data_IF_924776279824
#
_entry.id   IF_924776279824
#
_cell.length_a   1.000
_cell.length_b   1.000
_cell.length_c   1.000
_cell.angle_alpha   90.00
_cell.angle_beta   90.00
_cell.angle_gamma   90.00
#
_symmetry.space_group_name_H-M   'P 1'
#
loop_
_entity.id
_entity.type
_entity.pdbx_description
1 polymer ?
#
# COMPACT_ATOMS: atom_id res chain seq x y z
N UNK A 1 20.61 18.37 8.99
CA UNK A 1 19.74 17.61 9.48
C UNK A 1 18.47 17.99 9.29
N UNK A 2 17.59 19.36 9.03
CA UNK A 2 16.21 19.45 9.22
C UNK A 2 15.64 19.11 7.34
N UNK A 3 16.68 18.81 6.16
CA UNK A 3 16.44 18.67 5.23
C UNK A 3 16.75 17.16 5.09
N UNK A 4 17.65 16.64 5.48
CA UNK A 4 17.66 15.13 5.76
C UNK A 4 16.46 14.39 6.52
N UNK A 5 15.92 15.14 7.25
CA UNK A 5 14.39 14.52 7.84
C UNK A 5 13.19 14.65 6.96
N UNK A 6 13.35 15.88 6.50
CA UNK A 6 12.65 16.18 5.42
C UNK A 6 12.77 14.81 4.37
N UNK A 7 13.50 14.57 3.41
CA UNK A 7 14.21 13.56 3.06
C UNK A 7 13.35 12.24 2.91
N UNK A 8 14.10 11.72 4.33
CA UNK A 8 13.92 10.45 5.01
C UNK A 8 12.44 10.38 5.01
N UNK A 9 11.73 11.54 5.39
CA UNK A 9 10.14 11.35 5.68
C UNK A 9 9.23 11.51 4.59
N UNK A 10 9.61 11.69 3.47
CA UNK A 10 9.26 11.84 2.31
C UNK A 10 9.74 10.53 1.17
N UNK A 11 10.85 9.93 1.92
CA UNK A 11 10.38 8.68 1.59
C UNK A 11 9.83 7.35 2.27
N UNK A 12 10.04 7.53 3.61
CA UNK A 12 8.77 6.88 4.36
C UNK A 12 7.61 6.84 3.59
N UNK A 13 6.84 8.11 4.02
CA UNK A 13 5.28 8.72 3.20
C UNK A 13 5.18 8.01 1.68
N UNK A 14 6.45 8.28 0.92
CA UNK A 14 6.27 7.57 -0.57
C UNK A 14 6.16 5.95 -0.27
N UNK A 15 6.38 5.16 0.44
CA UNK A 15 6.05 3.80 0.63
C UNK A 15 4.40 3.65 1.04
N UNK A 16 4.12 4.49 2.17
CA UNK A 16 2.80 4.42 2.83
C UNK A 16 1.51 4.97 1.93
N UNK A 17 1.71 5.96 0.88
CA UNK A 17 1.25 6.09 -0.36
C UNK A 17 1.27 5.34 -1.10
N UNK A 18 1.95 4.46 -1.35
CA UNK A 18 1.44 3.19 -2.46
C UNK A 18 0.76 2.42 -1.73
N UNK A 19 1.13 2.51 -0.08
CA UNK A 19 0.30 1.22 0.47
C UNK A 19 -1.53 1.60 1.00
N UNK A 20 -1.72 3.12 0.84
CA UNK A 20 -2.55 3.89 1.03
C UNK A 20 -3.41 3.80 -0.49
N UNK A 21 -2.91 4.06 -1.28
CA UNK A 21 -3.45 3.94 -3.04
C UNK A 21 -3.85 2.41 -3.33
N UNK A 22 -3.09 1.13 -2.43
CA UNK A 22 -3.52 0.08 -2.85
C UNK A 22 -5.27 -0.12 -1.61
N UNK A 23 -5.04 0.15 -0.51
CA UNK A 23 -6.38 0.30 0.47
C UNK A 23 -7.57 1.01 -0.24
N UNK A 24 -7.39 2.36 -0.74
CA UNK A 24 -8.24 2.87 -1.49
C UNK A 24 -8.78 2.30 -2.70
N UNK A 25 -7.89 1.55 -3.43
CA UNK A 25 -8.25 1.02 -4.62
C UNK A 25 -9.42 -0.26 -4.60
N UNK A 26 -9.00 -1.28 -3.77
CA UNK A 26 -10.10 -2.22 -3.13
C UNK A 26 -11.19 -1.30 -2.67
N UNK A 27 -11.30 -0.94 -1.59
CA UNK A 27 -12.23 -0.15 -1.10
C UNK A 27 -12.93 0.76 -1.91
N UNK A 28 -12.74 1.93 -2.81
CA UNK A 28 -13.18 2.40 -3.67
C UNK A 28 -14.16 1.38 -5.04
N UNK A 29 -14.01 -0.03 -5.28
CA UNK A 29 -14.31 -1.04 -6.11
C UNK A 29 -15.39 -1.75 -5.43
N UNK A 30 -14.78 -1.91 -4.45
CA UNK A 30 -15.74 -3.38 -3.24
C UNK A 30 -16.59 -2.76 -2.56
N UNK A 31 -16.36 -1.45 -1.79
CA UNK A 31 -17.08 -0.85 -0.78
C UNK A 31 -16.72 -1.66 0.45
N UNK A 32 -15.55 -2.53 0.59
CA UNK A 32 -15.39 -3.21 1.86
C UNK A 32 -14.02 -3.35 2.01
N UNK A 33 -13.46 -3.09 3.77
CA UNK A 33 -12.32 -2.84 3.91
C UNK A 33 -11.32 -4.61 3.95
N UNK A 34 -10.15 -4.63 3.11
CA UNK A 34 -9.28 -5.81 3.22
C UNK A 34 -8.20 -5.20 3.71
N UNK A 35 -8.62 -5.97 5.38
CA UNK A 35 -7.20 -5.33 6.59
C UNK A 35 -6.00 -6.59 6.46
N UNK A 36 -5.52 -7.51 5.04
CA UNK A 36 -5.01 -8.44 5.13
C UNK A 36 -3.93 -7.57 4.14
N UNK A 37 -3.95 -6.23 3.41
CA UNK A 37 -3.51 -5.61 2.71
C UNK A 37 -2.17 -5.48 3.49
N UNK A 38 -1.83 -5.09 4.42
CA UNK A 38 -0.86 -5.27 5.26
C UNK A 38 0.26 -6.33 5.34
N UNK A 39 -0.17 -7.82 5.03
CA UNK A 39 0.30 -8.97 5.38
C UNK A 39 0.60 -8.94 3.69
N UNK A 40 -0.44 -7.98 2.55
CA UNK A 40 0.17 -8.28 1.00
C UNK A 40 2.10 -7.53 1.07
N UNK A 41 1.97 -6.34 2.13
CA UNK A 41 3.01 -5.61 1.88
C UNK A 41 4.25 -6.18 2.60
N UNK A 42 4.00 -6.96 3.76
CA UNK A 42 5.11 -8.20 4.40
C UNK A 42 5.75 -9.21 3.29
N UNK A 43 4.67 -9.72 2.66
CA UNK A 43 4.79 -10.99 1.42
C UNK A 43 5.75 -9.82 0.07
N UNK A 44 5.50 -9.03 0.20
CA UNK A 44 6.31 -7.85 -0.62
C UNK A 44 8.10 -7.83 -0.25
N UNK A 45 7.80 -7.60 0.87
CA UNK A 45 9.47 -7.14 1.79
C UNK A 45 9.81 -8.56 1.73
N UNK A 46 9.28 -9.75 1.98
CA UNK A 46 9.84 -11.35 2.09
C UNK A 46 9.94 -11.53 1.02
N UNK A 47 9.59 -11.39 -0.58
CA UNK A 47 9.95 -11.95 -1.57
C UNK A 47 11.21 -11.20 -2.08
N UNK A 48 10.69 -9.80 -2.21
CA UNK A 48 12.01 -8.82 -2.60
C UNK A 48 13.46 -9.13 -1.72
N UNK A 49 12.85 -9.65 -0.47
CA UNK A 49 14.17 -10.36 -0.18
C UNK A 49 15.10 -11.38 -0.37
N UNK A 50 14.18 -12.28 -0.72
CA UNK A 50 14.71 -13.57 -1.50
C UNK A 50 15.29 -13.10 -3.12
N UNK A 51 14.47 -12.42 -3.30
CA UNK A 51 14.73 -12.17 -4.85
C UNK A 51 16.18 -11.38 -5.31
N UNK A 52 16.23 -10.30 -4.10
CA UNK A 52 17.61 -9.72 -4.44
C UNK A 52 18.62 -10.68 -3.77
N UNK A 53 18.76 -11.47 -2.24
CA UNK A 53 19.80 -11.73 -1.64
C UNK A 53 19.75 -13.22 -1.98
N UNK A 54 18.26 -13.72 -2.13
CA UNK A 54 19.32 -15.56 -1.92
C UNK A 54 19.61 -16.14 -3.55
N UNK A 55 18.57 -14.82 -4.66
CA UNK A 55 18.85 -15.54 -6.18
C UNK A 55 19.45 -14.74 -6.82
N UNK A 56 20.29 -13.07 -6.05
CA UNK A 56 21.48 -12.39 -6.51
C UNK A 56 20.62 -11.54 -7.65
N UNK A 57 19.59 -11.71 -8.17
CA UNK A 57 19.00 -10.51 -9.04
C UNK A 57 19.21 -9.51 -8.82
N UNK A 58 19.83 -7.95 -10.12
CA UNK A 58 19.31 -7.13 -9.96
C UNK A 58 18.12 -6.01 -9.28
N UNK A 59 18.44 -5.01 -8.61
CA UNK A 59 17.34 -4.59 -7.46
C UNK A 59 16.02 -4.27 -8.52
N UNK A 60 16.19 -3.62 -9.52
CA UNK A 60 15.27 -3.10 -10.60
C UNK A 60 14.20 -4.25 -10.61
N UNK A 61 15.56 -5.56 -11.09
CA UNK A 61 14.76 -6.64 -11.84
C UNK A 61 13.83 -7.34 -10.46
N UNK A 62 14.46 -7.59 -9.29
CA UNK A 62 13.76 -7.80 -8.09
C UNK A 62 12.29 -7.31 -7.87
N UNK A 63 12.49 -6.45 -7.83
CA UNK A 63 11.45 -4.94 -7.75
C UNK A 63 10.38 -5.93 -8.49
N UNK A 64 10.44 -5.40 -9.78
CA UNK A 64 9.38 -5.89 -10.87
C UNK A 64 8.72 -7.26 -10.52
N UNK A 65 9.93 -8.51 -10.53
CA UNK A 65 9.33 -9.59 -10.13
C UNK A 65 8.32 -9.74 -8.70
N UNK A 66 8.68 -9.30 -7.74
CA UNK A 66 8.31 -9.13 -6.39
C UNK A 66 6.93 -8.48 -6.69
N UNK A 67 6.86 -7.75 -7.48
CA UNK A 67 5.34 -6.80 -7.58
C UNK A 67 4.66 -7.88 -8.77
N UNK A 68 5.33 -8.44 -9.91
CA UNK A 68 4.33 -9.79 -10.38
C UNK A 68 3.57 -11.23 -9.12
N UNK A 69 5.12 -11.09 -8.66
CA UNK A 69 4.41 -11.94 -7.43
C UNK A 69 3.17 -12.01 -6.45
N UNK A 70 3.33 -10.50 -5.81
CA UNK A 70 2.10 -10.31 -4.89
C UNK A 70 0.94 -9.74 -5.70
N UNK A 71 1.15 -9.30 -7.28
CA UNK A 71 0.21 -9.01 -7.72
C UNK A 71 -0.66 -10.68 -8.08
N UNK A 72 0.26 -11.73 -7.92
CA UNK A 72 -0.38 -13.03 -8.42
C UNK A 72 -0.65 -13.57 -7.04
N UNK A 73 -0.28 -13.43 -6.08
CA UNK A 73 -1.17 -13.65 -4.44
C UNK A 73 -2.33 -12.95 -4.29
N UNK A 74 -2.51 -11.26 -4.74
CA UNK A 74 -3.97 -10.54 -4.58
C UNK A 74 -4.43 -11.36 -5.28
N UNK A 75 -4.44 -11.66 -6.92
CA UNK A 75 -5.34 -12.61 -7.63
C UNK A 75 -5.82 -13.94 -6.71
N UNK A 76 -4.68 -14.35 -6.69
CA UNK A 76 -4.98 -15.92 -5.92
C UNK A 76 -6.23 -15.25 -4.68
N UNK A 77 -5.86 -14.47 -3.53
CA UNK A 77 -6.78 -13.96 -2.75
C UNK A 77 -7.85 -13.35 -2.94
N UNK A 78 -8.19 -13.38 -4.16
CA UNK A 78 -9.72 -12.36 -4.59
C UNK A 78 -10.38 -14.23 -5.24
N UNK A 79 -9.22 -14.76 -6.03
CA UNK A 79 -9.79 -15.58 -6.97
C UNK A 79 -10.77 -17.04 -5.56
N UNK A 80 -9.98 -17.43 -4.69
CA UNK A 80 -10.04 -18.47 -3.61
C UNK A 80 -10.61 -18.15 -2.24
N UNK A 81 -10.43 -16.97 -1.85
CA UNK A 81 -11.21 -16.05 -0.64
C UNK A 81 -12.44 -15.49 -1.02
N UNK A 82 -12.20 -14.25 -1.89
CA UNK A 82 -12.80 -13.01 -1.58
C UNK A 82 -14.58 -13.53 -2.94
N UNK A 83 -14.15 -14.18 -3.94
CA UNK A 83 -15.23 -14.18 -4.83
C UNK A 83 -16.04 -15.53 -4.46
N UNK A 84 -15.34 -16.75 -4.41
CA UNK A 84 -16.23 -17.53 -3.56
C UNK A 84 -17.44 -17.11 -2.61
N UNK A 85 -17.22 -16.39 -1.58
CA UNK A 85 -17.42 -16.05 -0.59
C UNK A 85 -18.70 -15.10 -1.27
N UNK A 86 -18.50 -13.87 -1.82
CA UNK A 86 -19.20 -13.19 -2.94
C UNK A 86 -20.33 -14.30 -3.55
N UNK A 87 -20.21 -15.12 -4.41
CA UNK A 87 -20.77 -16.21 -4.98
C UNK A 87 -21.93 -16.49 -4.07
N UNK A 88 -21.51 -16.78 -2.88
CA UNK A 88 -22.94 -16.90 -2.05
C UNK A 88 -23.70 -16.43 -1.31
N UNK A 89 -23.76 -14.71 -2.20
CA UNK A 89 -24.41 -14.00 -0.95
C UNK A 89 -23.96 -13.22 0.33
N UNK A 90 -22.52 -13.71 0.18
CA UNK A 90 -21.71 -13.25 1.77
C UNK A 90 -21.65 -11.84 1.59
N UNK A 91 -22.53 -11.06 2.71
CA UNK A 91 -22.79 -9.82 3.36
C UNK A 91 -21.41 -9.23 3.79
N UNK A 92 -21.19 -8.01 3.26
CA UNK A 92 -19.74 -7.42 3.90
C UNK A 92 -19.28 -7.61 5.21
N UNK A 93 -20.00 -8.00 6.04
CA UNK A 93 -19.06 -8.37 7.28
C UNK A 93 -18.66 -9.81 7.28
N UNK A 94 -18.95 -10.97 6.04
CA UNK A 94 -18.23 -12.06 5.96
C UNK A 94 -17.56 -12.06 5.26
N UNK A 95 -17.03 -10.98 4.17
CA UNK A 95 -16.05 -10.23 3.95
C UNK A 95 -14.65 -9.96 4.51
N UNK A 96 -15.43 -9.05 5.65
CA UNK A 96 -14.34 -8.55 6.82
C UNK A 96 -13.42 -9.47 7.29
N UNK A 97 -14.80 -10.84 7.64
CA UNK A 97 -13.90 -11.76 8.60
C UNK A 97 -13.44 -12.80 8.12
N UNK A 98 -13.22 -12.87 6.84
CA UNK A 98 -12.28 -13.88 5.60
C UNK A 98 -10.72 -13.29 5.87
N UNK A 99 -11.04 -11.79 5.73
CA UNK A 99 -9.75 -10.65 5.59
C UNK A 99 -9.29 -10.68 6.70
N UNK A 100 -9.93 -11.28 8.01
CA UNK A 100 -9.17 -11.47 9.16
C UNK A 100 -8.27 -12.73 9.13
N UNK A 101 -9.79 -13.65 8.47
CA UNK A 101 -8.52 -14.64 8.33
C UNK A 101 -7.41 -14.87 7.56
N UNK A 102 -7.33 -14.35 6.36
CA UNK A 102 -5.91 -13.75 5.89
C UNK A 102 -5.05 -12.93 6.95
N UNK A 103 -5.30 -12.14 7.29
CA UNK A 103 -3.96 -11.23 8.07
C UNK A 103 -3.87 -12.12 9.35
N UNK A 104 -4.85 -13.32 9.79
CA UNK A 104 -3.81 -14.18 10.42
C UNK A 104 -2.86 -15.55 9.74
N UNK A 105 -3.47 -15.66 9.25
CA UNK A 105 -3.02 -16.75 8.16
C UNK A 105 -1.37 -16.59 7.60
N UNK A 106 -1.75 -15.23 6.92
CA UNK A 106 -0.42 -15.29 6.25
C UNK A 106 0.92 -15.09 6.78
N UNK A 107 1.12 -14.18 7.59
CA UNK A 107 2.38 -14.07 8.57
C UNK A 107 2.64 -15.78 8.86
N UNK A 108 1.72 -16.64 9.10
CA UNK A 108 2.41 -17.68 10.17
C UNK A 108 2.65 -18.62 8.12
N UNK A 109 2.15 -18.84 7.42
CA UNK A 109 2.56 -19.52 6.18
C UNK A 109 3.98 -18.42 5.66
N UNK A 110 4.13 -17.36 6.19
CA UNK A 110 5.45 -16.79 5.71
C UNK A 110 6.71 -16.86 6.97
N UNK A 111 6.04 -17.44 8.34
CA UNK A 111 7.12 -17.83 9.20
C UNK A 111 7.62 -19.05 9.10
N UNK A 112 6.76 -19.91 8.56
CA UNK A 112 7.09 -21.34 8.20
C UNK A 112 8.13 -21.36 6.91
N UNK A 113 8.00 -20.52 6.01
CA UNK A 113 8.85 -20.34 4.62
C UNK A 113 10.14 -19.43 4.80
N UNK A 114 10.47 -18.98 5.79
CA UNK A 114 11.19 -17.50 5.94
C UNK A 114 11.77 -17.78 7.13
N UNK A 115 10.90 -18.36 8.25
CA UNK A 115 11.53 -18.14 9.63
C UNK A 115 11.13 -17.13 10.51
N UNK A 116 10.81 -16.99 11.78
CA UNK A 116 10.82 -15.79 12.44
C UNK A 116 11.68 -14.81 12.46
N UNK A 117 13.06 -14.67 11.80
CA UNK A 117 13.82 -14.25 12.37
C UNK A 117 13.83 -12.71 11.37
N UNK A 118 14.34 -11.34 11.51
CA UNK A 118 14.89 -10.30 10.67
C UNK A 118 16.18 -10.71 9.82
N UNK A 119 15.36 -10.64 8.97
CA UNK A 119 15.93 -10.69 7.27
C UNK A 119 16.70 -9.49 6.99
N UNK A 120 18.09 -9.07 7.27
CA UNK A 120 18.73 -8.15 6.73
C UNK A 120 19.04 -7.70 5.30
N UNK A 121 18.68 -6.68 4.88
CA UNK A 121 18.89 -6.71 3.05
C UNK A 121 20.72 -5.92 3.39
N UNK A 122 21.48 -6.64 2.21
CA UNK A 122 22.72 -6.05 1.78
C UNK A 122 22.66 -4.58 2.04
N UNK A 123 23.70 -3.78 2.45
CA UNK A 123 23.63 -2.30 2.48
C UNK A 123 24.30 -1.80 0.96
N UNK A 124 24.23 -2.86 -0.10
CA UNK A 124 24.82 -2.32 -0.95
C UNK A 124 24.06 -1.96 -2.23
N UNK A 125 22.55 -1.62 -1.64
CA UNK A 125 22.13 -0.84 -2.49
C UNK A 125 22.09 0.69 -3.03
N UNK A 126 22.78 1.46 -2.06
CA UNK A 126 23.41 2.45 -2.71
C UNK A 126 24.18 3.27 -1.47
N UNK A 127 25.74 2.52 -1.33
CA UNK A 127 26.84 2.92 -0.46
C UNK A 127 27.03 4.31 -0.82
N UNK A 128 26.76 4.93 -1.99
CA UNK A 128 27.05 6.58 -2.53
C UNK A 128 26.12 7.43 -1.76
N UNK A 129 26.47 7.77 -0.61
CA UNK A 129 25.44 9.16 -0.43
C UNK A 129 25.94 9.99 -1.63
N UNK A 130 24.49 10.99 -1.97
CA UNK A 130 24.53 11.60 -2.84
C UNK A 130 24.68 12.98 -2.39
N UNK A 131 25.67 13.33 -2.62
CA UNK A 131 26.22 15.19 -2.10
C UNK A 131 25.43 16.01 -3.65
N UNK A 132 24.21 16.48 -2.75
CA UNK A 132 23.84 17.56 -3.50
C UNK A 132 24.34 18.72 -2.93
N UNK A 133 25.43 19.63 -3.15
CA UNK A 133 26.07 20.48 -2.50
C UNK A 133 26.41 19.92 -1.06
N UNK A 134 26.04 21.00 -0.02
CA UNK A 134 26.64 20.49 1.31
C UNK A 134 26.01 19.87 2.22
N UNK A 135 25.04 18.96 1.52
CA UNK A 135 23.72 18.30 2.17
C UNK A 135 24.05 16.71 1.44
N UNK A 136 24.48 15.74 2.56
CA UNK A 136 24.30 14.34 2.21
C UNK A 136 23.26 13.89 2.59
N UNK A 137 22.95 13.13 1.27
CA UNK A 137 21.68 12.64 1.54
C UNK A 137 21.36 10.79 0.88
N UNK A 138 21.39 10.08 1.74
CA UNK A 138 21.27 9.01 1.65
C UNK A 138 20.30 8.54 -0.21
N UNK A 139 21.10 7.74 -0.77
CA UNK A 139 21.16 7.96 -1.80
C UNK A 139 20.18 6.20 -2.23
N UNK A 140 19.77 5.66 -1.27
CA UNK A 140 18.86 4.85 -0.84
C UNK A 140 17.49 5.49 -0.82
N UNK A 141 17.17 6.49 -0.04
CA UNK A 141 15.84 7.12 0.17
C UNK A 141 15.26 8.31 -0.82
N UNK A 142 16.85 8.82 -1.83
CA UNK A 142 16.49 8.98 -2.82
C UNK A 142 15.34 8.24 -4.08
N UNK A 143 16.67 7.11 -4.13
CA UNK A 143 15.71 6.06 -4.81
C UNK A 143 14.14 5.62 -5.08
N UNK A 144 14.21 5.24 -3.31
CA UNK A 144 12.57 5.21 -2.91
C UNK A 144 11.75 6.06 -3.61
N UNK A 145 11.86 7.39 -3.09
CA UNK A 145 11.41 8.41 -3.87
C UNK A 145 10.53 7.99 -4.81
N UNK A 146 12.08 8.32 -5.91
CA UNK A 146 11.81 8.07 -7.27
C UNK A 146 11.37 7.05 -7.65
N UNK A 147 11.37 5.40 -7.56
CA UNK A 147 10.57 4.33 -7.37
C UNK A 147 9.29 4.72 -7.43
N UNK A 148 8.90 5.25 -6.02
CA UNK A 148 7.75 5.17 -5.47
C UNK A 148 6.58 6.42 -6.11
N UNK A 149 7.57 6.85 -6.92
CA UNK A 149 6.53 8.23 -7.62
C UNK A 149 6.69 8.08 -8.68
N UNK A 150 7.38 7.02 -9.73
CA UNK A 150 7.01 6.45 -10.89
C UNK A 150 6.07 5.52 -10.83
N UNK A 151 5.86 4.61 -10.09
CA UNK A 151 4.89 3.97 -9.89
C UNK A 151 3.58 4.55 -9.55
N UNK A 152 3.25 5.76 -8.80
CA UNK A 152 2.13 6.16 -8.51
C UNK A 152 1.77 7.42 -10.23
N UNK A 153 2.99 7.72 -10.43
CA UNK A 153 2.57 8.72 -11.70
C UNK A 153 1.76 7.59 -12.94
N UNK A 154 2.44 5.86 -12.77
CA UNK A 154 2.37 5.23 -14.01
C UNK A 154 0.97 4.40 -13.44
N UNK A 155 0.26 4.46 -12.13
CA UNK A 155 -1.14 4.20 -11.87
C UNK A 155 -2.03 5.00 -11.80
N UNK A 156 -1.49 6.57 -11.83
CA UNK A 156 -2.15 7.46 -12.18
C UNK A 156 -2.84 7.97 -13.72
N UNK A 157 -2.00 7.61 -14.44
CA UNK A 157 -1.63 7.14 -15.75
C UNK A 157 -2.47 6.38 -16.67
N UNK A 158 -2.29 4.91 -16.15
CA UNK A 158 -3.24 3.87 -16.10
C UNK A 158 -4.40 4.17 -15.77
N UNK A 159 -4.81 4.37 -14.76
CA UNK A 159 -6.70 5.10 -14.80
C UNK A 159 -7.30 5.87 -16.02
N UNK A 160 -6.29 6.62 -16.20
CA UNK A 160 -6.81 8.02 -16.78
C UNK A 160 -6.84 7.94 -18.25
N UNK A 161 -6.02 6.88 -18.64
CA UNK A 161 -5.60 7.13 -20.34
C UNK A 161 -5.82 5.30 -20.63
N UNK A 162 -6.15 4.41 -20.03
CA UNK A 162 -5.90 3.03 -20.44
C UNK A 162 -7.79 2.89 -20.67
N UNK A 163 -8.31 1.96 -21.25
CA UNK A 163 -9.48 1.34 -21.29
C UNK A 163 -10.41 0.27 -19.96
N UNK A 164 -9.34 -0.14 -19.57
CA UNK A 164 -9.37 -0.82 -18.45
C UNK A 164 -9.53 0.17 -17.28
N UNK A 165 -8.47 1.24 -16.98
CA UNK A 165 -8.56 1.68 -15.65
C UNK A 165 -9.58 2.34 -15.78
N UNK A 166 -10.24 3.13 -17.03
CA UNK A 166 -11.42 4.26 -17.21
C UNK A 166 -12.92 2.91 -16.56
N UNK A 167 -12.86 1.65 -16.99
CA UNK A 167 -13.59 0.81 -17.11
C UNK A 167 -13.93 0.64 -15.31
N UNK A 168 -13.10 0.22 -14.97
CA UNK A 168 -12.62 0.60 -13.42
C UNK A 168 -12.87 1.37 -12.51
N UNK A 169 -12.97 2.75 -13.05
CA UNK A 169 -13.50 4.46 -12.47
C UNK A 169 -15.22 4.29 -12.52
N UNK A 170 -15.55 3.72 -13.85
CA UNK A 170 -16.47 3.29 -13.87
C UNK A 170 -17.78 2.52 -12.73
N UNK A 171 -16.87 1.47 -12.73
CA UNK A 171 -17.20 0.56 -11.70
C UNK A 171 -17.63 1.02 -10.55
N UNK A 172 -15.92 1.96 -9.56
CA UNK A 172 -16.60 2.52 -8.98
C UNK A 172 -17.26 3.34 -8.35
N UNK A 173 -17.57 4.18 -9.89
CA UNK A 173 -18.60 5.27 -9.67
C UNK A 173 -20.29 4.72 -9.78
N UNK A 174 -20.44 4.02 -9.98
CA UNK A 174 -21.75 3.12 -10.17
C UNK A 174 -21.28 1.71 -10.68
N UNK A 175 -21.64 0.89 -9.57
CA UNK A 175 -21.76 -0.52 -9.86
C UNK A 175 -22.84 -1.05 -10.81
N UNK A 176 -24.29 -0.88 -10.26
CA UNK A 176 -26.14 -0.54 -10.98
C UNK A 176 -25.59 -0.62 -12.57
N UNK A 177 -25.02 0.73 -12.47
CA UNK A 177 -25.52 0.81 -14.00
C UNK A 177 -24.52 0.35 -14.79
N UNK A 178 -22.77 0.03 -14.22
CA UNK A 178 -21.72 -0.79 -14.97
C UNK A 178 -22.52 -1.77 -15.72
N UNK A 179 -23.00 -3.14 -14.42
CA UNK A 179 -23.58 -4.20 -14.83
C UNK A 179 -24.96 -3.86 -15.65
N UNK A 180 -25.63 -2.71 -16.23
CA UNK A 180 -26.79 -2.67 -17.40
C UNK A 180 -26.06 -3.13 -18.43
N UNK A 181 -24.62 -1.71 -18.76
CA UNK A 181 -23.86 -2.01 -19.60
C UNK A 181 -22.96 -2.91 -20.46
N UNK A 182 -23.24 -4.26 -19.11
CA UNK A 182 -22.70 -5.83 -19.51
C UNK A 182 -21.49 -5.95 -19.17
N UNK A 183 -20.97 -4.76 -18.32
CA UNK A 183 -19.94 -4.51 -18.02
C UNK A 183 -19.53 -6.43 -16.78
N UNK A 184 -18.23 -6.95 -17.16
CA UNK A 184 -18.10 -7.80 -16.29
C UNK A 184 -17.29 -7.50 -14.63
N UNK A 185 -17.82 -6.94 -13.82
CA UNK A 185 -17.59 -6.77 -12.85
C UNK A 185 -16.50 -7.77 -11.62
N UNK A 186 -16.81 -8.95 -11.71
CA UNK A 186 -16.28 -10.46 -11.17
C UNK A 186 -14.68 -9.49 -12.01
N UNK A 187 -14.53 -10.00 -13.22
CA UNK A 187 -13.05 -9.67 -13.88
C UNK A 187 -12.09 -8.04 -13.35
N UNK A 188 -13.14 -6.97 -13.55
CA UNK A 188 -12.24 -6.07 -12.78
C UNK A 188 -12.25 -5.63 -11.30
N UNK A 189 -12.81 -6.65 -10.54
CA UNK A 189 -12.61 -6.85 -8.83
C UNK A 189 -11.62 -7.72 -9.17
N UNK A 190 -11.24 -8.23 -9.67
CA UNK A 190 -10.32 -9.48 -9.44
C UNK A 190 -8.67 -8.49 -10.73
N UNK A 191 -8.89 -7.60 -11.42
CA UNK A 191 -7.86 -7.56 -11.58
C UNK A 191 -7.16 -6.08 -10.91
N UNK A 192 -8.31 -5.45 -10.30
CA UNK A 192 -7.85 -4.36 -9.25
C UNK A 192 -7.00 -5.25 -7.72
N UNK A 193 -7.54 -6.28 -7.76
CA UNK A 193 -6.72 -7.06 -6.51
C UNK A 193 -5.55 -7.56 -6.65
N UNK A 194 -5.15 -7.49 -8.47
CA UNK A 194 -4.33 -7.85 -8.52
C UNK A 194 -3.01 -6.29 -8.73
N UNK A 195 -3.39 -5.74 -9.19
CA UNK A 195 -2.75 -3.74 -9.43
C UNK A 195 -2.69 -3.60 -7.43
N UNK A 196 -3.69 -3.92 -6.62
CA UNK A 196 -2.76 -3.72 -5.41
C UNK A 196 -2.21 -4.55 -4.72
N UNK A 197 -2.17 -6.08 -5.10
CA UNK A 197 -0.92 -6.75 -4.85
C UNK A 197 0.16 -6.33 -5.37
N UNK A 198 0.41 -5.85 -6.69
CA UNK A 198 1.43 -5.17 -7.14
C UNK A 198 1.59 -3.89 -6.45
N UNK A 199 1.11 -3.02 -5.91
CA UNK A 199 1.39 -2.02 -5.33
C UNK A 199 2.08 -1.98 -4.18
N UNK A 200 1.35 -3.03 -3.28
CA UNK A 200 2.33 -3.53 -1.44
C UNK A 200 3.29 -4.54 -1.91
N UNK A 201 3.70 -4.93 -2.74
CA UNK A 201 4.16 -5.52 -3.26
C UNK A 201 6.04 -4.79 -3.81
N UNK A 202 5.61 -3.15 -4.35
CA UNK A 202 6.70 -2.36 -4.31
C UNK A 202 6.71 -1.78 -3.26
N UNK A 203 5.69 -1.31 -2.39
CA UNK A 203 5.83 -0.69 -1.00
C UNK A 203 6.78 -1.59 0.10
N UNK A 204 6.73 -2.99 0.19
CA UNK A 204 7.31 -3.90 0.94
C UNK A 204 8.55 -3.87 0.10
N UNK A 205 9.04 -4.49 -1.38
CA UNK A 205 10.22 -4.33 -1.53
C UNK A 205 11.11 -3.19 -1.28
N UNK A 206 10.46 -1.63 -1.37
CA UNK A 206 10.72 -0.59 -0.94
C UNK A 206 10.99 -0.46 0.45
N UNK A 207 10.14 -0.87 1.22
CA UNK A 207 10.63 -1.08 2.74
C UNK A 207 11.69 -1.57 3.36
N UNK A 208 12.00 -2.84 3.32
CA UNK A 208 12.67 -4.22 3.28
C UNK A 208 14.24 -2.99 3.49
N UNK A 209 15.06 -2.90 2.39
CA UNK A 209 16.19 -2.01 2.56
C UNK A 209 16.19 -0.66 3.78
N UNK A 210 14.82 -0.11 3.90
CA UNK A 210 15.25 0.51 4.95
C UNK A 210 14.98 0.53 7.01
N UNK A 211 14.48 -0.87 6.72
CA UNK A 211 14.04 -1.17 7.99
C UNK A 211 14.17 -3.15 8.29
N UNK A 212 14.97 -3.84 7.26
CA UNK A 212 14.91 -4.95 7.31
C UNK A 212 13.24 -5.85 7.05
N UNK A 213 13.62 -6.83 6.27
CA UNK A 213 12.40 -7.72 6.13
C UNK A 213 12.31 -8.78 7.14
N UNK A 214 10.94 -8.98 7.57
CA UNK A 214 10.45 -9.56 8.94
C UNK A 214 8.91 -9.97 8.14
N UNK A 215 8.76 -10.92 9.36
CA UNK A 215 7.02 -11.68 9.33
C UNK A 215 6.14 -10.50 10.41
N UNK A 216 6.50 -9.93 10.78
CA UNK A 216 5.95 -8.65 11.77
C UNK A 216 5.87 -7.24 10.65
N UNK A 217 6.16 -7.35 9.68
CA UNK A 217 6.21 -5.67 8.79
C UNK A 217 4.44 -5.44 8.42
N UNK A 218 3.84 -6.80 8.65
CA UNK A 218 2.27 -6.71 8.07
C UNK A 218 1.75 -5.50 8.86
N UNK A 219 2.33 -5.04 10.03
CA UNK A 219 1.73 -4.32 11.07
C UNK A 219 1.71 -2.29 10.59
N UNK A 220 2.64 -2.22 9.05
CA UNK A 220 3.04 -1.04 8.80
C UNK A 220 1.57 -0.35 7.60
N UNK A 221 0.53 -1.89 7.30
CA UNK A 221 -0.50 -2.02 6.87
C UNK A 221 -1.37 -0.77 7.62
N UNK A 222 -1.08 -0.69 8.93
CA UNK A 222 -2.22 0.08 9.63
C UNK A 222 -1.70 1.79 9.55
N UNK A 223 -0.64 2.10 9.07
CA UNK A 223 0.08 3.01 9.26
C UNK A 223 -0.43 3.60 7.67
N UNK A 224 -0.48 2.94 6.70
CA UNK A 224 -0.84 3.05 5.86
C UNK A 224 -2.36 2.91 4.91
N UNK A 225 -2.80 2.37 5.45
CA UNK A 225 -4.76 2.55 6.25
C UNK A 225 -4.82 3.76 6.52
N UNK A 226 -3.85 4.36 7.91
CA UNK A 226 -4.28 5.59 8.47
C UNK A 226 -3.82 6.86 7.39
N UNK A 227 -2.76 6.60 6.29
CA UNK A 227 -2.29 7.26 4.98
C UNK A 227 -4.04 7.19 4.59
N UNK A 228 -4.65 6.41 4.06
CA UNK A 228 -5.79 6.56 3.15
C UNK A 228 -6.32 6.99 3.52
N UNK A 229 -6.78 7.25 4.76
CA UNK A 229 -7.90 7.70 6.03
C UNK A 229 -8.05 8.57 6.07
N UNK A 230 -7.35 9.62 5.82
CA UNK A 230 -6.48 11.24 6.12
C UNK A 230 -6.50 11.42 4.44
N UNK A 231 -6.27 10.77 3.85
CA UNK A 231 -6.04 11.13 2.23
C UNK A 231 -7.59 11.07 1.71
N UNK A 232 -8.63 10.59 2.52
CA UNK A 232 -9.85 10.36 1.82
C UNK A 232 -9.77 8.78 1.41
N UNK A 233 -10.80 8.24 2.04
CA UNK A 233 -10.35 6.84 1.37
C UNK A 233 -11.13 6.81 0.48
N UNK A 234 -10.86 5.70 -0.71
CA UNK A 234 -11.61 5.35 -1.83
C UNK A 234 -10.84 6.58 -2.89
N UNK A 235 -10.15 7.64 -2.78
CA UNK A 235 -9.28 8.44 -3.22
C UNK A 235 -8.50 7.95 -3.79
N UNK A 236 -7.81 7.61 -4.89
CA UNK A 236 -5.98 7.13 -4.61
C UNK A 236 -5.72 8.40 -5.20
N UNK A 237 -5.58 9.32 -5.33
CA UNK A 237 -4.72 10.83 -5.19
C UNK A 237 -5.28 11.06 -3.71
N UNK A 238 -6.06 10.87 -3.13
CA UNK A 238 -6.08 11.36 -1.77
C UNK A 238 -5.24 10.58 -0.52
N UNK A 239 -5.19 9.12 -1.08
CA UNK A 239 -3.93 8.14 -0.47
C UNK A 239 -2.67 8.63 -0.70
N UNK A 240 -2.03 8.92 -1.95
CA UNK A 240 -1.09 9.55 -2.40
C UNK A 240 -0.28 10.77 -1.63
N UNK A 241 -1.23 12.11 -1.06
CA UNK A 241 -0.88 13.16 -0.15
C UNK A 241 -0.97 12.63 1.20
N UNK A 242 -1.71 11.77 1.19
CA UNK A 242 -2.01 11.24 2.63
C UNK A 242 -0.82 10.42 3.11
N UNK A 243 -0.07 9.91 2.19
CA UNK A 243 1.15 9.14 2.56
C UNK A 243 2.04 9.70 2.87
N UNK A 244 2.29 11.22 1.78
CA UNK A 244 3.23 11.74 2.16
C UNK A 244 3.22 12.73 2.96
N UNK A 245 2.32 13.09 3.83
CA UNK A 245 1.78 13.91 4.69
C UNK A 245 1.85 13.33 6.22
N UNK A 246 1.66 11.81 6.32
CA UNK A 246 2.12 10.48 7.35
C UNK A 246 3.71 10.78 7.49
N UNK A 247 4.36 10.68 6.24
CA UNK A 247 5.56 9.80 6.15
C UNK A 247 6.51 11.26 7.02
N UNK A 248 5.99 12.50 6.67
CA UNK A 248 6.71 13.39 7.38
C UNK A 248 6.49 14.02 8.40
N UNK A 249 4.90 13.42 9.03
CA UNK A 249 4.73 13.80 10.70
C UNK A 249 5.52 12.90 11.50
N UNK A 250 5.76 11.98 10.72
CA UNK A 250 6.69 10.51 11.22
C UNK A 250 8.25 11.23 11.56
N UNK A 251 8.60 11.59 10.41
CA UNK A 251 10.36 12.13 10.22
C UNK A 251 10.05 12.97 11.57
N UNK A 252 9.42 14.15 11.37
CA UNK A 252 9.10 15.62 12.25
C UNK A 252 9.07 15.07 13.84
N UNK A 253 8.36 14.18 13.88
CA UNK A 253 7.80 14.01 15.33
C UNK A 253 9.38 12.76 15.89
N UNK A 254 9.66 11.46 14.98
CA UNK A 254 10.76 11.00 15.66
C UNK A 254 11.79 11.44 16.08
N UNK A 255 12.08 12.62 15.58
CA UNK A 255 13.55 13.57 15.62
C UNK A 255 13.32 14.24 16.43
N UNK A 256 12.00 15.29 16.47
CA UNK A 256 11.88 16.41 17.41
C UNK A 256 11.14 16.09 18.99
N UNK A 257 10.96 15.21 19.16
CA UNK A 257 10.08 15.10 20.64
C UNK A 257 10.43 13.40 20.89
N UNK A 258 10.09 12.28 20.34
CA UNK A 258 11.14 11.05 20.83
C UNK A 258 10.08 9.75 20.29
N UNK A 259 11.45 9.19 19.52
CA UNK A 259 10.22 7.85 18.50
C UNK A 259 9.71 7.07 19.32
N UNK A 260 9.00 7.32 21.17
CA UNK A 260 8.15 6.20 21.06
C UNK A 260 7.26 6.68 21.24
N UNK A 261 6.92 8.26 20.85
CA UNK A 261 5.22 9.36 20.72
C UNK A 261 5.54 9.17 19.41
N UNK A 262 6.38 8.66 18.56
CA UNK A 262 5.59 8.47 16.93
C UNK A 262 4.41 8.05 16.88
N UNK A 263 4.12 7.08 16.84
CA UNK A 263 2.68 6.09 16.23
C UNK A 263 1.38 6.71 17.33
N UNK A 264 1.62 6.96 18.93
CA UNK A 264 0.79 8.27 19.41
C UNK A 264 0.25 9.05 18.78
N UNK A 265 1.24 10.06 18.10
CA UNK A 265 1.13 11.28 17.44
C UNK A 265 0.54 11.14 16.03
N UNK A 266 0.93 9.96 15.23
CA UNK A 266 0.32 9.53 14.14
C UNK A 266 -1.28 9.30 14.48
N UNK A 267 -1.66 8.38 15.70
CA UNK A 267 -2.90 7.89 15.21
C UNK A 267 -3.80 8.84 16.51
N UNK A 268 -3.32 9.86 16.66
CA UNK A 268 -4.17 10.74 17.49
C UNK A 268 -4.29 12.12 16.88
N UNK A 269 -3.56 11.82 15.13
CA UNK A 269 -3.96 13.16 13.79
C UNK A 269 -4.83 12.38 13.35
N UNK A 270 -4.80 11.33 13.44
CA UNK A 270 -5.72 10.50 12.64
C UNK A 270 -7.34 10.83 13.09
N UNK A 271 -7.13 10.22 14.16
CA UNK A 271 -8.52 10.20 15.09
C UNK A 271 -8.73 11.99 15.40
N UNK A 272 -7.68 12.92 15.38
CA UNK A 272 -8.08 14.46 14.85
C UNK A 272 -9.05 14.72 13.30
N UNK A 273 -8.55 14.17 12.72
CA UNK A 273 -8.66 14.55 11.20
C UNK A 273 -9.83 13.55 10.85
N UNK A 274 -10.42 12.82 11.48
CA UNK A 274 -11.72 12.10 11.52
C UNK A 274 -12.65 12.60 11.95
N UNK A 275 -12.81 13.40 13.51
CA UNK A 275 -13.51 14.20 13.77
C UNK A 275 -13.72 15.21 13.36
N UNK A 276 -12.78 15.73 12.88
CA UNK A 276 -12.99 17.05 12.05
C UNK A 276 -13.08 16.90 10.46
N UNK A 277 -12.95 15.47 10.29
CA UNK A 277 -13.50 15.49 8.58
C UNK A 277 -13.85 14.21 8.19
N UNK A 278 -14.70 13.19 8.67
CA UNK A 278 -14.88 12.13 8.62
C UNK A 278 -14.63 11.39 7.39
N UNK A 279 -14.91 11.85 5.87
CA UNK A 279 -14.36 11.74 4.72
C UNK A 279 -12.69 11.55 4.32
N UNK A 280 -12.18 12.08 5.48
CA UNK A 280 -10.55 12.92 4.68
C UNK A 280 -10.27 14.26 4.12
N UNK A 281 -9.12 14.64 3.52
CA UNK A 281 -9.36 15.57 2.91
C UNK A 281 -9.90 15.39 1.59
N UNK A 282 -9.81 14.26 0.79
CA UNK A 282 -10.04 14.27 -0.75
C UNK A 282 -11.43 13.29 -0.83
N UNK A 283 -11.77 12.91 0.34
CA UNK A 283 -13.03 12.16 0.38
C UNK A 283 -14.31 12.41 -0.95
N UNK A 284 -14.76 10.86 -1.83
CA UNK A 284 -15.52 11.42 -2.71
C UNK A 284 -16.91 11.34 -2.27
N UNK A 285 -17.89 12.21 -2.61
CA UNK A 285 -18.73 12.43 -2.30
C UNK A 285 -19.81 11.20 -2.77
N UNK A 286 -20.04 10.14 -1.94
CA UNK A 286 -21.24 9.27 -2.30
C UNK A 286 -22.53 9.77 -2.16
N UNK A 287 -22.62 9.88 -3.19
CA UNK A 287 -24.03 10.00 -3.36
C UNK A 287 -24.86 8.89 -2.73
N UNK A 288 -25.15 9.27 -1.82
CA UNK A 288 -26.77 8.54 -1.36
C UNK A 288 -27.73 8.60 -2.03
N UNK A 289 -27.82 7.23 -2.92
CA UNK A 289 -29.25 7.28 -3.34
C UNK A 289 -30.07 7.64 -2.76
N UNK A 290 -31.21 8.74 -3.49
CA UNK A 290 -32.00 9.52 -3.06
C UNK A 290 -33.18 8.20 -2.86
N UNK A 291 -33.75 7.78 -1.12
CA UNK A 291 -34.75 7.78 -1.15
C UNK A 291 -35.72 6.92 -1.53
#
# INVERSE_FOLDING_TARGET
MLFDILVSGVAIGSIYSLIAMAFSLIFRSTGYLNIAQGEMVMLGSLVGYTMLVTLGFNYYFSLLITMGIVAVLGYLSNRLVFVPIQNRGGQELHILIASIGLLIMLPQVAGLIWGTKTLSYPNNISSNQLALGDVQISGLNFLIIVIAFIIMLALQSFFRFTRVGQAMRAIADDRVMSQLVGVNIKKYITLIFMVSGALTGAAGALFGPVYFASYDIGTIGIKGFAAAVIGGFGSVTGGMIGGILIGLIEGFSGTMISSTYRDLILYGILILVLLIRPRGIFGVKQRRDAS
#
